data_IF_403121660344
#
_entry.id   IF_403121660344
#
_cell.length_a   1.000
_cell.length_b   1.000
_cell.length_c   1.000
_cell.angle_alpha   90.00
_cell.angle_beta   90.00
_cell.angle_gamma   90.00
#
_symmetry.space_group_name_H-M   'P 1'
#
loop_
_entity.id
_entity.type
_entity.pdbx_description
1 polymer ?
#
# COMPACT_ATOMS: atom_id res chain seq x y z
N UNK A 1 -5.37 19.14 1.15
CA UNK A 1 -5.58 18.83 2.51
C UNK A 1 -5.96 17.35 2.72
N UNK A 2 -7.54 17.93 2.26
CA UNK A 2 -8.37 16.67 2.08
C UNK A 2 -7.90 15.12 1.49
N UNK A 3 -7.81 15.73 0.04
CA UNK A 3 -7.15 14.46 -0.71
C UNK A 3 -6.20 13.55 -0.41
N UNK A 4 -4.89 14.30 0.38
CA UNK A 4 -3.94 13.28 0.56
C UNK A 4 -4.19 12.85 1.82
N UNK A 5 -5.15 13.08 2.87
CA UNK A 5 -5.72 12.19 3.69
C UNK A 5 -6.47 10.92 3.38
N UNK A 6 -7.19 10.81 2.22
CA UNK A 6 -8.11 9.96 1.93
C UNK A 6 -6.75 8.83 1.18
N UNK A 7 -5.50 9.54 0.28
CA UNK A 7 -4.82 8.30 -0.32
C UNK A 7 -3.87 7.87 0.75
N UNK A 8 -3.29 8.84 1.47
CA UNK A 8 -2.95 7.66 3.04
C UNK A 8 -3.97 7.12 3.66
N UNK A 9 -5.15 7.36 4.04
CA UNK A 9 -6.23 6.14 4.15
C UNK A 9 -6.07 4.69 3.71
N UNK A 10 -6.70 5.32 1.98
CA UNK A 10 -6.22 4.01 1.22
C UNK A 10 -5.22 3.05 0.94
N UNK A 11 -4.06 3.19 1.22
CA UNK A 11 -3.18 2.78 1.43
C UNK A 11 -2.95 2.58 2.99
N UNK A 12 -3.43 2.44 4.30
CA UNK A 12 -3.65 2.02 5.35
C UNK A 12 -4.63 0.60 5.34
N UNK A 13 -5.46 0.98 4.53
CA UNK A 13 -6.37 0.00 4.31
C UNK A 13 -6.09 -1.39 3.45
N UNK A 14 -5.08 -1.00 2.66
CA UNK A 14 -4.47 -1.74 1.91
C UNK A 14 -3.44 -2.52 2.82
N UNK A 15 -2.91 -1.76 3.51
CA UNK A 15 -1.50 -2.71 4.23
C UNK A 15 -2.51 -3.42 5.18
N UNK A 16 -3.33 -3.36 5.65
CA UNK A 16 -4.59 -3.82 6.83
C UNK A 16 -4.58 -5.03 6.06
N UNK A 17 -5.29 -5.13 4.66
CA UNK A 17 -6.01 -6.06 3.97
C UNK A 17 -4.63 -7.33 3.45
N UNK A 18 -3.45 -6.73 3.38
CA UNK A 18 -2.01 -7.24 2.87
C UNK A 18 -1.69 -8.15 4.29
N UNK A 19 -1.57 -7.61 5.27
CA UNK A 19 -1.24 -8.18 5.93
C UNK A 19 -1.60 -9.12 7.23
N UNK A 20 -3.36 -9.24 6.50
CA UNK A 20 -4.53 -9.99 7.19
C UNK A 20 -4.58 -10.90 6.48
N UNK A 21 -3.88 -11.02 5.00
CA UNK A 21 -3.84 -12.36 3.92
C UNK A 21 -2.85 -13.01 4.29
N UNK A 22 -2.10 -12.64 4.77
CA UNK A 22 -0.97 -13.95 5.10
C UNK A 22 -1.14 -14.78 6.40
N UNK A 23 -2.59 -14.49 7.20
CA UNK A 23 -3.35 -15.51 8.08
C UNK A 23 -4.29 -16.10 7.59
N UNK A 24 -4.79 -15.44 6.26
CA UNK A 24 -6.01 -16.18 5.32
C UNK A 24 -5.36 -17.30 4.67
N UNK A 25 -4.19 -17.61 4.73
CA UNK A 25 -3.77 -19.22 4.18
C UNK A 25 -3.50 -20.06 5.43
N UNK A 26 -3.75 -20.00 6.44
CA UNK A 26 -3.74 -20.75 7.85
C UNK A 26 -5.08 -21.41 7.80
N UNK A 27 -5.04 -22.72 7.86
CA UNK A 27 -6.34 -23.64 7.91
C UNK A 27 -7.02 -23.99 8.83
N UNK A 28 -7.84 -22.62 9.35
CA UNK A 28 -8.71 -22.51 10.70
C UNK A 28 -9.78 -21.68 10.37
N UNK A 29 -10.75 -22.15 11.43
CA UNK A 29 -12.07 -22.10 11.06
C UNK A 29 -12.09 -21.03 10.80
N UNK A 30 -11.24 -19.66 11.12
CA UNK A 30 -11.78 -18.11 10.76
C UNK A 30 -11.77 -17.91 9.17
N UNK A 31 -10.81 -18.53 8.62
CA UNK A 31 -10.65 -18.07 7.39
C UNK A 31 -11.63 -17.16 6.40
N UNK A 32 -13.03 -17.54 6.20
CA UNK A 32 -13.92 -16.96 5.79
C UNK A 32 -13.97 -15.83 6.06
N UNK A 33 -14.11 -15.05 7.38
CA UNK A 33 -13.76 -13.85 8.02
C UNK A 33 -12.69 -13.35 7.60
N UNK A 34 -11.71 -13.65 7.86
CA UNK A 34 -10.58 -12.87 7.07
C UNK A 34 -10.42 -12.41 5.79
N UNK A 35 -10.88 -13.32 5.07
CA UNK A 35 -11.01 -13.42 3.66
C UNK A 35 -11.83 -12.33 3.52
N UNK A 36 -13.17 -11.80 3.83
CA UNK A 36 -14.43 -11.19 3.71
C UNK A 36 -13.58 -9.41 4.19
N UNK A 37 -13.00 -9.73 5.82
CA UNK A 37 -12.35 -8.24 5.62
C UNK A 37 -11.67 -7.89 5.19
N UNK A 38 -10.24 -9.23 4.03
CA UNK A 38 -9.36 -8.82 3.30
C UNK A 38 -9.92 -8.22 2.08
N UNK A 39 -10.81 -8.97 1.15
CA UNK A 39 -11.92 -7.99 0.05
C UNK A 39 -12.03 -6.98 0.51
N UNK A 40 -13.16 -6.56 1.16
CA UNK A 40 -13.38 -5.48 2.15
C UNK A 40 -12.38 -4.22 2.36
N UNK A 41 -11.79 -4.08 2.83
CA UNK A 41 -10.36 -3.36 2.88
C UNK A 41 -9.41 -3.21 1.56
N UNK A 42 -9.55 -4.12 0.71
CA UNK A 42 -9.11 -4.00 -0.71
C UNK A 42 -9.98 -3.20 -1.18
N UNK A 43 -11.68 -3.75 -1.26
CA UNK A 43 -12.27 -2.65 -2.31
C UNK A 43 -12.45 -1.22 -1.62
N UNK A 44 -12.63 -0.97 -0.36
CA UNK A 44 -12.20 0.52 0.76
C UNK A 44 -10.80 1.21 0.05
N UNK A 45 -9.91 0.30 0.02
CA UNK A 45 -8.61 1.02 -0.42
C UNK A 45 -8.67 1.65 -2.17
N UNK A 46 -9.19 0.53 -3.00
CA UNK A 46 -9.49 0.96 -4.18
C UNK A 46 -10.48 2.14 -4.49
N UNK A 47 -11.58 2.13 -3.77
CA UNK A 47 -12.25 3.24 -3.58
C UNK A 47 -12.00 4.59 -3.47
N UNK A 48 -11.30 4.68 -2.24
CA UNK A 48 -10.72 5.64 -1.78
C UNK A 48 -9.17 6.73 -2.45
N UNK A 49 -8.50 5.21 -3.30
CA UNK A 49 -7.88 5.53 -4.30
C UNK A 49 -8.46 6.08 -5.97
N UNK A 50 -9.72 5.67 -6.32
CA UNK A 50 -10.21 6.46 -6.90
C UNK A 50 -10.78 7.83 -6.94
N UNK A 51 -11.28 8.02 -5.12
CA UNK A 51 -11.27 9.60 -4.92
C UNK A 51 -10.60 10.51 -5.33
N UNK A 52 -9.14 10.05 -4.57
CA UNK A 52 -7.82 10.47 -4.61
C UNK A 52 -7.54 11.01 -6.40
N UNK A 53 -7.60 9.82 -6.76
CA UNK A 53 -7.46 10.29 -8.42
C UNK A 53 -8.42 11.18 -9.43
N UNK A 54 -9.40 11.97 -8.27
CA UNK A 54 -10.20 13.12 -8.84
C UNK A 54 -9.36 14.36 -9.13
N UNK A 55 -8.03 14.56 -7.92
CA UNK A 55 -7.72 15.09 -7.57
C UNK A 55 -6.12 15.19 -7.85
N UNK A 56 -5.59 14.20 -7.84
CA UNK A 56 -4.43 13.62 -8.74
C UNK A 56 -4.58 13.30 -9.66
N UNK A 57 -2.92 13.40 -10.47
CA UNK A 57 -2.58 12.82 -11.36
C UNK A 57 -2.35 10.96 -11.27
N UNK A 58 -3.30 10.45 -12.48
CA UNK A 58 -2.84 9.12 -12.31
C UNK A 58 -1.70 8.16 -11.62
N UNK A 59 -0.81 8.88 -12.57
CA UNK A 59 0.66 8.22 -12.10
C UNK A 59 1.26 8.60 -11.15
N UNK A 60 1.26 9.73 -10.29
CA UNK A 60 1.59 10.12 -9.41
C UNK A 60 0.80 9.60 -8.19
N UNK A 61 -0.62 9.73 -7.90
CA UNK A 61 -1.24 8.95 -7.25
C UNK A 61 -1.16 7.53 -6.97
N UNK A 62 -0.73 6.70 -8.45
CA UNK A 62 -0.31 5.28 -8.27
C UNK A 62 1.06 4.84 -7.68
N UNK A 63 1.77 6.17 -8.45
CA UNK A 63 2.79 5.52 -7.57
C UNK A 63 3.66 5.86 -5.92
N UNK A 64 2.70 7.07 -5.28
CA UNK A 64 2.67 6.72 -3.86
C UNK A 64 1.96 6.02 -3.44
N UNK A 65 0.58 5.33 -3.82
CA UNK A 65 0.10 4.16 -3.69
C UNK A 65 0.64 3.03 -3.38
N UNK A 66 1.29 2.77 -4.51
CA UNK A 66 2.23 1.27 -4.56
C UNK A 66 3.38 1.33 -4.12
N UNK A 67 3.81 2.46 -3.75
CA UNK A 67 5.29 2.47 -3.43
C UNK A 67 5.12 2.33 -1.68
N UNK A 68 3.93 3.48 -1.44
CA UNK A 68 3.98 3.83 0.31
C UNK A 68 3.37 2.28 0.87
N UNK A 69 2.45 1.85 -0.04
CA UNK A 69 1.95 0.33 0.87
C UNK A 69 2.47 -0.44 0.29
N UNK A 70 3.85 -0.66 -0.61
CA UNK A 70 4.61 -1.76 -0.54
C UNK A 70 5.92 -1.46 0.49
N UNK A 71 7.05 -0.46 0.60
CA UNK A 71 7.22 -0.29 1.58
C UNK A 71 6.50 -0.65 3.11
N UNK A 72 5.49 -0.23 3.41
CA UNK A 72 4.47 -0.60 4.84
C UNK A 72 4.54 -1.74 4.76
N UNK A 73 4.13 -2.64 3.92
CA UNK A 73 3.65 -4.00 3.66
C UNK A 73 5.33 -4.83 4.05
N UNK A 74 6.25 -4.60 3.73
CA UNK A 74 7.46 -4.85 3.81
C UNK A 74 7.69 -4.61 5.15
N UNK A 75 7.65 -3.36 5.74
CA UNK A 75 8.22 -2.83 7.44
C UNK A 75 7.18 -3.66 8.08
N UNK A 76 5.68 -4.32 7.84
CA UNK A 76 4.77 -4.64 8.58
C UNK A 76 5.29 -6.62 8.41
N UNK A 77 5.98 -6.86 7.14
CA UNK A 77 6.21 -8.24 7.17
C UNK A 77 7.55 -8.53 8.08
N UNK A 78 8.43 -7.71 8.33
CA UNK A 78 9.46 -7.51 9.01
C UNK A 78 9.21 -7.77 10.59
N UNK A 79 8.60 -6.84 10.79
CA UNK A 79 8.27 -6.40 12.39
C UNK A 79 7.56 -7.62 12.97
N UNK A 80 6.20 -7.89 12.14
CA UNK A 80 5.24 -9.11 12.79
C UNK A 80 5.18 -10.19 12.48
N UNK A 81 5.88 -10.57 11.16
CA UNK A 81 6.21 -11.91 10.48
C UNK A 81 7.46 -12.62 11.04
N UNK A 82 8.57 -11.60 10.96
CA UNK A 82 9.58 -12.15 10.77
C UNK A 82 10.43 -11.96 9.92
N UNK A 83 9.90 -11.84 8.81
CA UNK A 83 10.70 -11.88 7.77
C UNK A 83 12.17 -11.55 7.54
N UNK A 84 12.86 -12.46 6.92
CA UNK A 84 14.43 -11.56 7.05
C UNK A 84 14.28 -10.52 6.09
N UNK A 85 15.19 -9.43 6.71
CA UNK A 85 15.42 -8.36 5.64
C UNK A 85 17.00 -8.78 5.00
N UNK A 86 16.60 -9.28 3.99
CA UNK A 86 18.14 -9.16 2.89
C UNK A 86 18.30 -7.95 2.89
N UNK A 87 19.97 -7.66 2.83
CA UNK A 87 20.17 -6.50 2.24
C UNK A 87 19.65 -5.57 0.79
N UNK A 88 19.69 -6.73 0.13
CA UNK A 88 19.02 -6.55 -1.47
C UNK A 88 17.81 -6.03 -1.24
N UNK A 89 16.86 -6.72 -0.07
CA UNK A 89 15.34 -5.89 0.20
C UNK A 89 15.42 -4.53 0.77
N UNK A 90 16.16 -4.21 1.46
CA UNK A 90 16.31 -2.82 1.76
C UNK A 90 16.90 -2.07 0.94
N UNK A 91 17.74 -2.40 0.07
CA UNK A 91 18.00 -0.98 -1.34
C UNK A 91 17.09 -1.75 -2.40
N UNK A 92 16.25 -2.75 -2.61
CA UNK A 92 15.00 -2.76 -3.52
C UNK A 92 14.05 -1.18 -2.72
N UNK A 93 13.80 -1.12 -1.47
CA UNK A 93 13.19 -0.38 -0.40
C UNK A 93 13.54 1.18 -0.71
N UNK A 94 14.67 1.44 -0.79
CA UNK A 94 15.14 2.20 -0.91
C UNK A 94 15.46 3.10 -2.68
N UNK A 95 15.52 2.05 -3.44
CA UNK A 95 15.13 2.22 -4.79
C UNK A 95 13.79 2.84 -5.40
N UNK A 96 12.86 2.27 -4.59
CA UNK A 96 11.37 2.27 -4.77
C UNK A 96 11.09 3.58 -4.12
N UNK A 97 11.56 4.23 -3.24
CA UNK A 97 11.18 5.09 -2.56
C UNK A 97 11.71 6.62 -3.78
N UNK A 98 13.38 6.20 -3.77
CA UNK A 98 14.13 7.24 -4.80
C UNK A 98 12.98 6.98 -5.91
N UNK A 99 12.67 6.30 -6.97
CA UNK A 99 11.27 6.13 -7.72
C UNK A 99 10.09 6.95 -8.15
N UNK A 100 10.01 7.13 -6.71
CA UNK A 100 8.39 7.51 -5.69
C UNK A 100 8.71 9.37 -6.37
N UNK A 101 9.90 9.45 -5.08
CA UNK A 101 10.52 11.01 -5.02
C UNK A 101 10.80 11.65 -6.41
N UNK A 102 11.54 10.87 -6.90
CA UNK A 102 11.79 11.25 -8.33
C UNK A 102 10.72 11.61 -9.23
N UNK A 103 9.23 10.88 -9.24
CA UNK A 103 8.24 10.83 -10.20
C UNK A 103 7.66 11.58 -9.46
N UNK A 104 7.57 12.29 -8.12
CA UNK A 104 7.01 13.18 -7.19
C UNK A 104 7.54 14.90 -8.17
N UNK A 105 8.73 14.65 -7.61
CA UNK A 105 9.90 16.33 -8.31
C UNK A 105 9.80 16.32 -9.77
N UNK A 106 9.15 15.25 -10.54
CA UNK A 106 9.32 15.45 -11.59
C UNK A 106 8.42 16.21 -12.63
N UNK A 107 7.36 16.58 -12.14
CA UNK A 107 6.09 17.47 -11.87
C UNK A 107 5.34 16.32 -13.18
N UNK A 108 5.23 15.66 -13.36
CA UNK A 108 3.79 15.23 -13.40
C UNK A 108 2.36 15.56 -12.90
N UNK A 109 2.51 17.05 -12.38
CA UNK A 109 1.55 18.26 -12.12
C UNK A 109 0.96 18.38 -13.36
N UNK A 110 0.58 18.15 -14.58
CA UNK A 110 0.39 18.39 -15.99
C UNK A 110 -0.94 19.17 -15.68
N UNK A 111 -0.76 20.99 -15.28
CA UNK A 111 -2.03 21.29 -15.99
C UNK A 111 -3.39 21.60 -15.09
#
# INVERSE_FOLDING_TARGET
MMHWLILLSSILFEVLGTSFLKHAFQPDRIIYAVLALVITSYVASFALLGFALRHFDLSVAYAIWAGLGTTLVALVGVMFFGDQISVLKLVSIAMIVAGIVGLNLSGVSHG
#
